data_IF_189778889875
#
_entry.id   IF_189778889875
#
_cell.length_a   1.000
_cell.length_b   1.000
_cell.length_c   1.000
_cell.angle_alpha   90.00
_cell.angle_beta   90.00
_cell.angle_gamma   90.00
#
_symmetry.space_group_name_H-M   'P 1'
#
loop_
_entity.id
_entity.type
_entity.pdbx_description
1 polymer ?
#
# COMPACT_ATOMS: atom_id res chain seq x y z
N UNK A 1 5.55 -19.93 35.31
CA UNK A 1 6.11 -21.35 35.29
C UNK A 1 6.47 -20.84 33.85
N UNK A 2 8.22 -21.82 33.29
CA UNK A 2 8.33 -21.22 32.19
C UNK A 2 7.29 -21.69 30.94
N UNK A 3 6.92 -20.81 30.21
CA UNK A 3 5.81 -20.86 29.22
C UNK A 3 6.82 -20.55 27.48
N UNK A 4 6.37 -21.03 26.06
CA UNK A 4 6.68 -21.08 24.98
C UNK A 4 7.75 -22.65 25.12
N UNK A 5 8.49 -22.19 24.40
CA UNK A 5 8.68 -21.78 22.65
C UNK A 5 7.37 -21.85 21.82
N UNK A 6 6.87 -20.29 21.14
CA UNK A 6 5.43 -21.03 20.77
C UNK A 6 5.87 -19.36 18.91
N UNK A 7 4.85 -20.43 18.35
CA UNK A 7 5.08 -19.34 17.06
C UNK A 7 4.55 -18.08 17.16
N UNK A 8 5.24 -16.89 16.95
CA UNK A 8 4.73 -15.81 17.09
C UNK A 8 3.76 -14.57 15.75
N UNK A 9 3.09 -14.04 16.51
CA UNK A 9 2.73 -13.18 15.08
C UNK A 9 3.30 -12.24 14.05
N UNK A 10 4.80 -12.10 14.49
CA UNK A 10 5.58 -11.32 13.88
C UNK A 10 6.70 -12.07 13.40
N UNK A 11 6.41 -13.19 12.88
CA UNK A 11 6.86 -14.60 12.09
C UNK A 11 8.52 -15.20 12.79
N UNK A 12 8.23 -14.75 13.82
CA UNK A 12 9.94 -15.55 14.83
C UNK A 12 9.36 -16.99 15.86
N UNK A 13 10.07 -17.49 16.54
CA UNK A 13 9.40 -18.35 17.54
C UNK A 13 9.90 -17.45 18.56
N UNK A 14 8.82 -17.01 19.84
CA UNK A 14 9.34 -16.74 20.83
C UNK A 14 9.96 -17.80 21.99
N UNK A 15 11.00 -17.51 22.30
CA UNK A 15 11.63 -18.49 23.59
C UNK A 15 11.42 -18.58 24.68
N UNK A 16 11.70 -19.28 25.22
CA UNK A 16 11.10 -19.90 26.86
C UNK A 16 11.79 -18.87 27.88
N UNK A 17 10.06 -18.40 28.46
CA UNK A 17 10.46 -17.04 29.63
C UNK A 17 9.34 -17.62 30.14
N UNK A 18 9.75 -17.12 31.85
CA UNK A 18 8.69 -16.76 32.66
C UNK A 18 7.10 -16.23 32.95
N UNK A 19 6.20 -17.06 33.06
CA UNK A 19 4.79 -16.86 33.01
C UNK A 19 4.12 -16.70 33.99
N UNK A 20 3.16 -16.30 34.71
CA UNK A 20 1.99 -16.12 35.27
C UNK A 20 1.37 -17.09 34.86
N UNK A 21 1.47 -18.44 36.37
CA UNK A 21 0.86 -19.34 36.13
C UNK A 21 -0.75 -19.40 36.37
N UNK A 22 -1.75 -19.77 35.77
CA UNK A 22 -2.90 -20.04 36.05
C UNK A 22 -3.67 -20.80 37.04
N UNK A 23 -3.92 -20.99 38.28
CA UNK A 23 -4.64 -21.80 38.85
C UNK A 23 -5.97 -22.13 38.59
N UNK A 24 -6.45 -23.05 37.84
CA UNK A 24 -7.46 -23.16 37.57
C UNK A 24 -8.16 -24.76 38.53
N UNK A 25 -9.21 -23.74 39.29
CA UNK A 25 -10.43 -23.76 41.12
C UNK A 25 -11.16 -24.82 40.27
N UNK A 26 -11.93 -24.79 38.95
CA UNK A 26 -13.28 -24.87 38.39
C UNK A 26 -13.59 -25.02 36.94
N UNK A 27 -13.77 -26.38 36.73
CA UNK A 27 -14.37 -25.86 35.01
C UNK A 27 -15.86 -26.52 35.02
N UNK A 28 -16.71 -25.03 33.82
CA UNK A 28 -18.02 -25.12 33.81
C UNK A 28 -17.98 -25.16 31.96
N UNK A 29 -18.98 -25.95 32.10
CA UNK A 29 -19.29 -26.03 30.40
C UNK A 29 -20.43 -26.81 30.20
N UNK A 30 -21.61 -26.64 28.38
CA UNK A 30 -22.37 -26.77 28.07
C UNK A 30 -22.37 -28.42 28.00
N UNK A 31 -23.44 -29.45 27.92
CA UNK A 31 -23.51 -30.86 28.01
C UNK A 31 -22.64 -31.05 27.22
N UNK A 32 -22.63 -30.56 25.65
CA UNK A 32 -21.88 -30.71 24.28
C UNK A 32 -20.93 -29.49 24.13
N UNK A 33 -19.97 -29.89 24.61
CA UNK A 33 -19.25 -28.06 24.67
C UNK A 33 -18.07 -28.26 23.15
N UNK A 34 -18.52 -26.65 22.83
CA UNK A 34 -17.45 -26.49 21.10
C UNK A 34 -16.25 -25.87 22.00
N UNK A 35 -15.23 -25.78 21.63
CA UNK A 35 -13.89 -25.12 21.85
C UNK A 35 -13.58 -24.40 20.94
N UNK A 36 -13.85 -23.21 20.91
CA UNK A 36 -13.13 -22.43 19.64
C UNK A 36 -11.49 -22.46 20.12
N UNK A 37 -11.20 -22.21 18.85
CA UNK A 37 -9.31 -22.42 19.06
C UNK A 37 -9.24 -21.54 17.98
N UNK A 38 -8.01 -20.77 17.90
CA UNK A 38 -7.32 -19.95 16.09
C UNK A 38 -6.11 -20.34 16.15
N UNK A 39 -5.45 -19.91 15.03
CA UNK A 39 -3.91 -20.42 14.98
C UNK A 39 -3.46 -18.91 14.75
N UNK A 40 -2.62 -18.58 15.69
CA UNK A 40 -1.59 -17.25 15.24
C UNK A 40 -0.26 -18.01 15.31
N UNK A 41 0.65 -17.56 13.90
CA UNK A 41 1.57 -17.21 13.37
C UNK A 41 2.09 -16.63 12.47
N UNK A 42 3.14 -16.59 11.42
CA UNK A 42 3.45 -16.21 10.41
C UNK A 42 2.24 -15.53 9.73
N UNK A 43 2.20 -14.19 9.48
CA UNK A 43 1.11 -13.65 9.01
C UNK A 43 0.99 -13.89 7.01
N UNK A 44 0.31 -14.29 6.71
CA UNK A 44 -1.20 -14.63 6.67
C UNK A 44 -1.69 -15.49 7.79
N UNK A 45 -2.41 -15.38 8.86
CA UNK A 45 -2.79 -16.22 9.82
C UNK A 45 -4.42 -15.81 9.85
N UNK A 46 -5.18 -16.96 10.52
CA UNK A 46 -6.61 -16.78 11.44
C UNK A 46 -6.56 -15.02 11.91
N UNK A 47 -5.57 -15.52 12.89
CA UNK A 47 -5.14 -14.13 14.01
C UNK A 47 -4.96 -13.05 13.10
N UNK A 48 -4.07 -13.09 11.88
CA UNK A 48 -4.60 -11.67 11.64
C UNK A 48 -4.95 -11.19 10.71
N UNK A 49 -6.00 -12.01 9.95
CA UNK A 49 -7.32 -11.77 9.19
C UNK A 49 -8.21 -11.16 9.75
N UNK A 50 -8.36 -12.00 11.32
CA UNK A 50 -9.31 -11.09 12.44
C UNK A 50 -8.91 -10.01 13.11
N UNK A 51 -7.69 -9.82 12.85
CA UNK A 51 -7.56 -8.59 13.25
C UNK A 51 -7.18 -7.33 12.43
N UNK A 52 -7.09 -7.32 10.96
CA UNK A 52 -7.37 -6.74 9.75
C UNK A 52 -8.59 -6.32 9.79
N UNK A 53 -9.59 -7.37 10.27
CA UNK A 53 -11.21 -6.87 9.77
C UNK A 53 -11.50 -5.45 11.00
N UNK A 54 -10.86 -5.53 11.83
CA UNK A 54 -11.04 -5.10 12.77
C UNK A 54 -10.46 -3.31 13.13
N UNK A 55 -8.83 -3.53 12.74
CA UNK A 55 -7.45 -2.68 12.64
C UNK A 55 -7.79 -1.41 11.88
N UNK A 56 -8.13 -1.80 10.39
CA UNK A 56 -8.18 -1.04 9.68
C UNK A 56 -9.52 -0.31 9.43
N UNK A 57 -10.58 -0.34 9.86
CA UNK A 57 -11.45 0.76 10.23
C UNK A 57 -11.31 1.39 10.98
N UNK A 58 -10.89 0.28 11.94
CA UNK A 58 -10.29 1.74 13.23
C UNK A 58 -9.31 2.76 12.98
N UNK A 59 -8.38 2.55 12.18
CA UNK A 59 -7.38 3.73 11.69
C UNK A 59 -7.67 4.71 10.98
N UNK A 60 -9.06 3.73 9.95
CA UNK A 60 -9.42 5.24 8.81
C UNK A 60 -10.38 5.66 9.85
N UNK A 61 -11.58 5.20 10.94
CA UNK A 61 -12.31 6.24 11.10
C UNK A 61 -11.47 7.50 12.13
N UNK A 62 -10.14 6.89 12.84
CA UNK A 62 -9.50 7.67 13.71
C UNK A 62 -8.99 8.48 12.77
N UNK A 63 -8.46 8.38 11.64
CA UNK A 63 -7.95 9.50 10.90
C UNK A 63 -8.97 10.50 10.54
N UNK A 64 -9.68 9.89 9.91
CA UNK A 64 -11.42 10.69 9.07
C UNK A 64 -12.13 11.15 9.84
N UNK A 65 -12.39 10.50 11.25
CA UNK A 65 -13.57 10.96 12.05
C UNK A 65 -12.92 11.43 13.33
N UNK A 66 -12.13 11.30 14.04
CA UNK A 66 -11.41 11.97 15.42
C UNK A 66 -10.59 13.29 14.71
N UNK A 67 -9.24 12.69 13.90
CA UNK A 67 -8.57 14.11 13.36
C UNK A 67 -9.07 14.91 12.09
N UNK A 68 -10.43 14.49 11.66
CA UNK A 68 -10.87 15.37 11.07
C UNK A 68 -10.41 15.31 9.29
N UNK A 69 -9.36 14.36 8.82
CA UNK A 69 -8.99 14.34 7.89
C UNK A 69 -9.42 13.91 6.30
N UNK A 70 -10.51 14.32 5.91
CA UNK A 70 -11.17 13.90 5.40
C UNK A 70 -11.28 13.30 3.41
N UNK A 71 -9.56 13.93 3.37
CA UNK A 71 -8.76 13.32 2.33
C UNK A 71 -8.62 11.69 2.74
N UNK A 72 -8.33 11.45 3.73
CA UNK A 72 -8.04 9.85 3.92
C UNK A 72 -9.34 9.08 3.16
N UNK A 73 -8.98 8.02 2.38
CA UNK A 73 -10.27 7.24 2.14
C UNK A 73 -9.85 5.84 2.47
N UNK A 74 -9.22 5.38 2.99
CA UNK A 74 -8.58 4.04 3.93
C UNK A 74 -7.40 4.13 4.22
N UNK A 75 -6.85 3.37 5.26
CA UNK A 75 -5.97 2.84 6.19
C UNK A 75 -5.97 1.06 5.92
N UNK A 76 -4.98 0.96 5.40
CA UNK A 76 -4.80 -0.65 4.71
C UNK A 76 -3.59 -1.31 5.88
N UNK A 77 -3.27 -2.38 6.61
CA UNK A 77 -1.91 -2.46 7.30
C UNK A 77 -1.34 -3.68 6.59
N UNK A 78 -0.71 -3.76 5.94
CA UNK A 78 0.26 -5.22 5.19
C UNK A 78 0.30 -6.11 6.42
N UNK A 79 0.44 -7.00 5.69
CA UNK A 79 -0.04 -8.53 6.71
C UNK A 79 0.77 -9.30 6.30
N UNK A 80 1.88 -9.78 5.23
CA UNK A 80 2.32 -10.74 4.94
C UNK A 80 3.68 -10.39 5.27
N UNK A 81 4.60 -11.20 6.59
CA UNK A 81 5.46 -11.07 7.65
C UNK A 81 5.51 -10.18 8.19
N UNK A 82 4.75 -9.07 8.52
CA UNK A 82 4.65 -7.81 9.14
C UNK A 82 3.32 -7.83 9.89
N UNK A 83 2.56 -8.62 10.17
CA UNK A 83 1.46 -9.29 10.82
C UNK A 83 0.42 -8.20 11.19
N UNK A 84 0.55 -6.92 10.34
CA UNK A 84 -0.52 -5.86 10.30
C UNK A 84 0.11 -4.69 11.41
N UNK A 85 1.12 -4.97 11.93
CA UNK A 85 1.61 -4.39 12.94
C UNK A 85 2.84 -2.72 12.93
N UNK A 86 3.65 -3.65 11.83
CA UNK A 86 4.71 -2.37 11.57
C UNK A 86 4.65 -1.84 10.86
N UNK A 87 3.89 -1.77 9.56
CA UNK A 87 3.63 -1.04 8.21
C UNK A 87 2.21 -1.09 8.17
N UNK A 88 2.14 0.46 7.86
CA UNK A 88 0.81 0.76 7.90
C UNK A 88 0.51 1.80 6.43
N UNK A 89 -0.52 1.72 5.93
CA UNK A 89 -0.34 2.49 4.42
C UNK A 89 -1.62 3.60 4.78
N UNK A 90 -1.79 4.54 4.02
CA UNK A 90 -2.52 5.85 4.24
C UNK A 90 -3.33 6.12 2.51
N UNK A 91 -3.89 5.59 2.38
CA UNK A 91 -4.79 5.83 0.67
C UNK A 91 -5.43 7.27 1.28
N UNK A 92 -4.79 8.44 0.56
CA UNK A 92 -5.14 9.75 0.37
C UNK A 92 -5.88 9.98 -1.18
N UNK A 93 -6.57 10.73 -1.21
CA UNK A 93 -7.41 11.69 -2.50
C UNK A 93 -6.13 12.41 -2.87
N UNK A 94 -6.16 11.90 -4.23
CA UNK A 94 -5.10 13.43 -5.55
C UNK A 94 -5.08 14.59 -4.79
N UNK A 95 -4.89 15.57 -4.75
CA UNK A 95 -4.70 16.82 -4.28
C UNK A 95 -4.77 17.28 -2.69
N UNK A 96 -5.26 16.09 -1.68
CA UNK A 96 -4.88 16.52 -0.62
C UNK A 96 -3.94 17.12 0.00
N UNK A 97 -3.80 18.51 1.06
CA UNK A 97 -2.81 19.29 1.12
C UNK A 97 -1.76 18.51 1.87
N UNK A 98 -0.45 18.97 1.97
CA UNK A 98 0.66 18.01 2.37
C UNK A 98 0.27 18.07 3.75
N UNK A 99 0.48 19.49 4.77
CA UNK A 99 -0.17 19.21 5.87
C UNK A 99 -1.67 18.37 6.45
N UNK A 100 -2.28 18.03 5.74
CA UNK A 100 -3.09 17.01 6.13
C UNK A 100 -2.28 15.62 6.01
N UNK A 101 -1.95 15.04 5.14
CA UNK A 101 -0.70 14.27 4.65
C UNK A 101 -0.22 13.88 5.78
N UNK A 102 0.58 14.92 6.32
CA UNK A 102 1.79 14.49 7.30
C UNK A 102 0.84 14.73 9.08
N UNK A 103 -0.16 15.88 9.02
CA UNK A 103 -1.13 14.95 10.23
C UNK A 103 -1.83 13.48 9.88
N UNK A 104 -1.79 13.01 8.90
CA UNK A 104 -2.26 11.74 9.02
C UNK A 104 -1.46 10.73 8.89
N UNK A 105 -0.06 10.88 8.45
CA UNK A 105 1.12 10.01 8.98
C UNK A 105 1.35 10.46 10.48
N UNK A 106 1.42 10.90 11.16
CA UNK A 106 1.72 11.31 12.69
C UNK A 106 0.48 10.66 13.11
N UNK A 107 -0.90 10.85 12.90
CA UNK A 107 -2.37 10.27 13.19
C UNK A 107 -1.86 9.04 13.65
N UNK A 108 -1.75 8.50 12.40
CA UNK A 108 -1.68 6.64 12.09
C UNK A 108 -0.46 6.13 13.21
N UNK A 109 0.76 7.04 12.80
CA UNK A 109 1.79 6.98 13.64
C UNK A 109 1.68 6.40 15.15
N UNK A 110 0.66 7.40 16.02
CA UNK A 110 1.02 7.59 17.42
C UNK A 110 -0.22 6.92 17.68
N UNK A 111 -1.44 6.34 17.43
CA UNK A 111 -2.74 5.97 17.55
C UNK A 111 -2.54 4.76 18.51
N UNK A 112 -1.83 3.90 18.01
CA UNK A 112 -1.86 2.34 18.30
C UNK A 112 -0.35 1.97 18.92
N UNK A 113 0.31 2.39 19.95
CA UNK A 113 1.72 1.99 20.28
C UNK A 113 2.58 0.41 19.51
N UNK A 114 1.77 -0.32 19.66
CA UNK A 114 1.88 -1.86 18.79
C UNK A 114 2.23 -1.67 17.66
N UNK A 115 1.25 -0.44 16.51
CA UNK A 115 1.59 -0.77 15.08
C UNK A 115 1.99 0.92 14.77
N UNK A 116 1.99 0.73 13.14
CA UNK A 116 2.87 2.23 12.97
C UNK A 116 4.16 2.52 12.88
N UNK A 117 5.04 1.77 13.46
CA UNK A 117 6.75 1.71 12.83
C UNK A 117 6.96 2.64 11.83
N UNK A 118 6.37 2.02 10.54
CA UNK A 118 6.66 2.39 9.25
C UNK A 118 5.11 2.93 8.52
N UNK A 119 5.13 4.29 8.70
CA UNK A 119 3.99 5.00 7.77
C UNK A 119 3.84 5.12 6.50
N UNK A 120 3.23 5.10 5.33
CA UNK A 120 3.29 5.59 4.46
C UNK A 120 2.02 6.33 3.94
N UNK A 121 1.96 7.45 2.92
CA UNK A 121 0.68 7.93 2.67
C UNK A 121 1.32 7.94 0.59
N UNK A 122 -0.34 7.19 0.41
CA UNK A 122 -0.29 6.89 -1.31
C UNK A 122 -2.02 7.74 -1.95
N UNK A 123 -1.41 7.70 -2.82
CA UNK A 123 -2.68 7.98 -3.60
C UNK A 123 -3.48 6.88 -3.73
N UNK A 124 -4.79 6.75 -4.39
CA UNK A 124 -6.12 6.34 -4.64
C UNK A 124 -5.77 4.71 -5.78
N UNK A 125 -4.79 5.07 -6.36
CA UNK A 125 -4.07 4.29 -8.20
C UNK A 125 -2.84 2.95 -7.50
N UNK A 126 -2.71 3.40 -6.18
CA UNK A 126 -2.03 2.30 -6.08
C UNK A 126 -2.70 1.08 -4.96
N UNK A 127 -2.22 0.13 -5.72
CA UNK A 127 -2.75 -1.17 -4.66
C UNK A 127 -1.78 -1.62 -3.69
N UNK A 128 -2.31 -1.38 -2.41
CA UNK A 128 -1.44 -1.80 -1.10
C UNK A 128 -0.96 -3.55 -0.50
N UNK A 129 -1.88 -4.44 -1.25
CA UNK A 129 -1.75 -5.46 -1.14
C UNK A 129 -0.58 -6.10 -2.25
N UNK A 130 -0.14 -5.09 -3.34
CA UNK A 130 0.99 -5.49 -4.26
C UNK A 130 2.55 -4.42 -3.75
N UNK A 131 3.01 -5.19 -3.40
CA UNK A 131 4.51 -4.48 -2.85
C UNK A 131 5.09 -3.91 -3.83
N UNK A 132 5.42 -4.63 -5.43
CA UNK A 132 5.75 -3.70 -6.40
C UNK A 132 4.95 -2.29 -6.56
N UNK A 133 3.81 -2.24 -6.46
CA UNK A 133 2.99 -1.08 -6.67
C UNK A 133 3.25 0.29 -5.73
N UNK A 134 3.50 -0.27 -3.89
CA UNK A 134 4.00 0.75 -3.43
C UNK A 134 5.43 0.96 -3.37
N UNK A 135 6.43 0.21 -3.90
CA UNK A 135 7.86 0.21 -3.74
C UNK A 135 7.74 1.19 -5.17
N UNK A 136 7.40 1.07 -5.87
CA UNK A 136 6.97 1.74 -7.52
C UNK A 136 6.64 3.65 -7.17
N UNK A 137 5.50 3.61 -6.28
CA UNK A 137 5.26 4.83 -5.81
C UNK A 137 6.06 5.63 -4.74
N UNK A 138 6.89 4.92 -4.25
CA UNK A 138 7.97 5.41 -3.12
C UNK A 138 9.26 5.88 -4.41
N UNK A 139 9.23 4.93 -4.86
CA UNK A 139 10.39 5.14 -6.13
C UNK A 139 10.26 6.78 -6.94
N UNK A 140 9.15 6.79 -7.46
CA UNK A 140 8.94 7.65 -8.55
C UNK A 140 8.21 8.94 -7.66
N UNK A 141 7.43 9.22 -6.69
CA UNK A 141 7.03 10.33 -6.36
C UNK A 141 7.23 10.97 -4.71
N UNK A 142 8.41 10.25 -4.40
CA UNK A 142 8.66 10.67 -2.71
C UNK A 142 10.60 11.29 -3.41
N UNK A 143 10.58 12.44 -2.97
CA UNK A 143 11.99 12.68 -2.43
C UNK A 143 12.55 12.44 -0.81
N UNK A 144 13.61 10.91 -0.38
CA UNK A 144 13.58 10.83 0.66
C UNK A 144 14.32 12.72 1.45
N UNK A 145 14.48 13.25 1.09
CA UNK A 145 15.18 14.46 1.48
C UNK A 145 13.54 15.29 2.30
N UNK A 146 13.18 15.21 1.63
CA UNK A 146 11.69 16.08 1.75
C UNK A 146 10.41 15.22 2.15
N UNK A 147 10.36 14.31 1.98
CA UNK A 147 9.01 13.54 1.85
C UNK A 147 9.52 12.15 2.99
N UNK A 148 10.50 12.37 3.86
CA UNK A 148 10.52 11.09 4.73
C UNK A 148 11.12 12.48 6.20
N UNK A 149 9.97 11.45 7.39
CA UNK A 149 10.64 12.01 8.39
C UNK A 149 10.44 10.64 9.43
N UNK A 150 11.73 10.72 10.38
CA UNK A 150 12.01 10.01 11.22
C UNK A 150 12.24 10.45 12.65
N UNK A 151 10.67 9.65 13.53
CA UNK A 151 10.39 9.87 14.36
C UNK A 151 11.17 9.20 16.00
N UNK A 152 12.56 9.70 16.62
CA UNK A 152 12.64 9.02 17.88
C UNK A 152 11.71 8.48 18.90
N UNK A 153 12.46 7.77 19.55
CA UNK A 153 11.40 7.33 21.37
C UNK A 153 10.17 6.68 20.97
N UNK A 154 10.68 5.63 19.64
CA UNK A 154 9.26 4.95 19.84
C UNK A 154 9.63 2.98 20.62
N UNK A 155 8.89 2.58 21.47
CA UNK A 155 9.31 1.43 22.18
C UNK A 155 9.37 0.32 21.11
N UNK A 156 10.06 -0.56 21.32
CA UNK A 156 10.62 -2.01 20.54
C UNK A 156 9.09 -2.51 19.66
N UNK A 157 7.98 -2.40 20.61
CA UNK A 157 6.98 -3.23 20.37
C UNK A 157 7.08 -4.90 19.76
N UNK A 158 5.99 -5.43 19.53
CA UNK A 158 5.83 -6.80 19.32
C UNK A 158 6.30 -7.36 18.51
N UNK A 159 8.04 -7.73 18.42
CA UNK A 159 8.70 -8.39 17.61
C UNK A 159 9.78 -9.24 18.41
N UNK A 160 11.17 -9.65 17.81
CA UNK A 160 11.80 -11.04 18.52
C UNK A 160 12.56 -9.98 19.35
N UNK A 161 12.87 -10.39 20.56
CA UNK A 161 13.69 -9.79 21.83
C UNK A 161 15.46 -9.49 20.87
N UNK A 162 15.85 -9.00 20.68
CA UNK A 162 17.31 -8.39 20.57
C UNK A 162 18.16 -8.45 21.58
N UNK A 163 19.77 -8.80 21.44
CA UNK A 163 20.56 -8.97 22.68
C UNK A 163 20.97 -7.59 22.91
N UNK A 164 20.56 -6.73 22.43
CA UNK A 164 21.18 -5.22 23.12
C UNK A 164 20.20 -4.29 23.63
N UNK A 165 21.08 -3.84 24.77
CA UNK A 165 19.94 -3.01 25.82
C UNK A 165 19.02 -2.29 25.95
N UNK A 166 19.07 -1.57 24.31
CA UNK A 166 18.56 -0.48 23.93
C UNK A 166 16.93 -0.59 23.59
N UNK A 167 16.04 -0.45 24.33
CA UNK A 167 15.04 -0.52 24.88
C UNK A 167 14.16 0.57 23.96
N UNK A 168 14.43 1.75 22.81
CA UNK A 168 14.20 2.08 21.98
C UNK A 168 14.59 2.18 20.96
N UNK A 169 12.98 2.26 20.18
CA UNK A 169 13.32 2.23 18.67
C UNK A 169 12.62 3.49 17.98
N UNK A 170 12.53 3.81 16.40
CA UNK A 170 11.91 5.10 15.83
C UNK A 170 11.05 4.79 14.80
N UNK A 171 9.66 6.05 14.39
CA UNK A 171 9.13 5.71 13.81
C UNK A 171 9.55 6.37 12.43
N UNK A 172 8.97 5.53 11.04
CA UNK A 172 9.44 6.28 9.69
C UNK A 172 8.52 6.43 9.00
N UNK A 173 7.92 7.57 8.61
CA UNK A 173 6.76 8.57 7.99
C UNK A 173 7.49 8.75 6.87
N UNK A 174 6.57 8.43 5.45
CA UNK A 174 6.73 8.65 3.96
C UNK A 174 5.43 9.27 3.35
N UNK A 175 5.73 10.21 2.56
CA UNK A 175 5.26 10.82 2.06
C UNK A 175 5.07 10.13 0.10
N UNK A 176 4.64 9.44 -0.12
CA UNK A 176 4.67 8.91 -1.42
C UNK A 176 3.52 9.26 -2.33
N UNK A 177 3.05 10.18 -2.25
CA UNK A 177 1.81 10.86 -2.92
C UNK A 177 2.24 11.67 -3.87
N UNK A 178 1.61 11.62 -5.29
CA UNK A 178 1.49 12.37 -6.24
C UNK A 178 1.54 14.06 -5.67
N UNK A 179 2.89 14.73 -6.68
CA UNK A 179 3.53 16.17 -6.26
C UNK A 179 2.71 16.97 -7.19
N UNK A 180 2.55 16.10 -8.38
CA UNK A 180 2.14 16.95 -9.57
C UNK A 180 1.11 15.93 -10.35
N UNK A 181 0.67 16.41 -11.95
CA UNK A 181 0.39 15.20 -12.76
C UNK A 181 1.47 14.31 -12.82
N UNK A 182 1.31 13.80 -13.57
CA UNK A 182 2.34 12.36 -14.20
C UNK A 182 1.45 12.17 -15.17
N UNK A 183 2.53 11.51 -16.45
CA UNK A 183 2.07 11.20 -17.91
C UNK A 183 1.66 9.76 -17.01
N UNK A 184 0.60 8.98 -18.02
CA UNK A 184 -0.12 7.84 -17.69
C UNK A 184 0.84 6.99 -17.61
N UNK A 185 0.52 5.76 -16.71
CA UNK A 185 1.27 4.08 -16.78
C UNK A 185 1.06 3.71 -18.09
N UNK A 186 2.16 3.30 -18.38
CA UNK A 186 2.81 2.39 -19.74
C UNK A 186 2.06 1.06 -19.96
N UNK A 187 0.82 1.21 -19.56
CA UNK A 187 0.42 -0.07 -19.65
C UNK A 187 -0.86 -0.06 -21.04
N UNK A 188 -0.85 -1.34 -21.46
CA UNK A 188 -2.70 -1.20 -22.71
C UNK A 188 -3.40 0.06 -21.50
N UNK A 189 -4.90 0.08 -22.42
CA UNK A 189 -6.00 1.04 -22.10
C UNK A 189 -6.63 -0.80 -21.95
N UNK A 190 -7.53 -0.40 -21.04
CA UNK A 190 -8.87 -1.22 -20.02
C UNK A 190 -9.31 -2.40 -21.27
N UNK A 191 -9.33 -1.58 -22.25
CA UNK A 191 -10.39 -2.35 -23.44
C UNK A 191 -9.40 -3.20 -24.11
N UNK A 192 -8.24 -2.69 -24.39
CA UNK A 192 -6.95 -4.42 -25.18
C UNK A 192 -7.05 -5.08 -23.71
N UNK A 193 -6.78 -4.76 -23.20
CA UNK A 193 -6.66 -6.29 -21.47
C UNK A 193 -7.74 -7.05 -21.62
N UNK A 194 -8.60 -6.38 -21.23
CA UNK A 194 -10.19 -7.36 -21.79
C UNK A 194 -10.29 -7.91 -23.02
N UNK A 195 -10.05 -7.50 -23.94
CA UNK A 195 -9.90 -8.23 -25.37
C UNK A 195 -9.15 -9.43 -25.55
N UNK A 196 -7.94 -8.77 -24.52
CA UNK A 196 -6.89 -9.91 -24.78
C UNK A 196 -6.90 -11.00 -23.88
N UNK A 197 -8.25 -10.89 -22.75
CA UNK A 197 -8.35 -11.81 -21.70
C UNK A 197 -9.34 -12.93 -22.60
N UNK A 198 -10.72 -12.42 -23.18
CA UNK A 198 -10.88 -13.27 -23.81
C UNK A 198 -11.28 -13.90 -24.69
N UNK A 199 -10.14 -13.70 -25.96
CA UNK A 199 -8.98 -14.01 -26.92
C UNK A 199 -7.92 -15.05 -26.01
N UNK A 200 -7.59 -15.15 -24.61
CA UNK A 200 -6.73 -16.33 -24.20
C UNK A 200 -7.90 -17.35 -23.76
N UNK A 201 -9.16 -16.83 -23.33
CA UNK A 201 -9.94 -17.88 -22.91
C UNK A 201 -10.92 -19.11 -24.41
N UNK A 202 -10.77 -18.07 -25.10
CA UNK A 202 -11.37 -18.75 -26.17
C UNK A 202 -10.18 -19.70 -26.75
N UNK A 203 -9.08 -19.25 -26.73
CA UNK A 203 -7.99 -20.28 -27.52
C UNK A 203 -7.86 -21.75 -25.64
N UNK A 204 -8.58 -21.63 -24.92
CA UNK A 204 -8.68 -22.37 -23.99
C UNK A 204 -6.90 -22.76 -23.45
N UNK A 205 -6.63 -21.85 -22.97
CA UNK A 205 -5.22 -21.54 -22.32
C UNK A 205 -5.92 -21.45 -20.87
N UNK A 206 -4.56 -21.56 -19.88
CA UNK A 206 -5.16 -22.08 -18.36
C UNK A 206 -5.67 -21.08 -17.83
N UNK A 207 -5.98 -21.27 -16.73
CA UNK A 207 -6.33 -19.42 -15.76
C UNK A 207 -5.84 -18.72 -15.86
N UNK A 208 -5.93 -17.37 -15.60
CA UNK A 208 -5.86 -15.75 -15.69
C UNK A 208 -5.71 -15.63 -14.14
N UNK A 209 -4.84 -15.06 -13.79
CA UNK A 209 -4.36 -14.06 -12.41
C UNK A 209 -3.78 -12.60 -12.46
N UNK A 210 -4.70 -12.13 -13.26
CA UNK A 210 -4.26 -10.78 -13.41
C UNK A 210 -3.82 -9.87 -12.22
N UNK A 211 -2.93 -9.15 -12.02
CA UNK A 211 -2.24 -8.47 -10.95
C UNK A 211 -2.60 -6.86 -11.34
N UNK A 212 -2.79 -6.38 -10.27
CA UNK A 212 -3.01 -4.76 -10.18
C UNK A 212 -1.10 -4.24 -10.11
N UNK A 213 -1.26 -2.78 -11.34
CA UNK A 213 -2.08 -2.18 -11.89
C UNK A 213 -2.43 -3.34 -13.65
N UNK A 214 -3.53 -3.65 -13.61
CA UNK A 214 -4.16 -4.69 -14.89
C UNK A 214 -3.64 -4.02 -15.81
N UNK A 215 -4.05 -2.90 -16.51
CA UNK A 215 -4.03 -1.78 -17.44
C UNK A 215 -3.96 -0.53 -16.71
N UNK A 216 -3.42 0.33 -17.92
CA UNK A 216 -3.29 1.54 -17.94
C UNK A 216 -4.15 2.81 -17.58
N UNK A 217 -3.70 3.46 -16.60
CA UNK A 217 -4.97 4.80 -16.22
C UNK A 217 -3.82 5.81 -16.35
N UNK A 218 -4.65 7.35 -16.64
CA UNK A 218 -4.30 8.55 -16.28
C UNK A 218 -3.62 8.99 -15.06
N UNK A 219 -2.32 10.24 -15.08
CA UNK A 219 -2.00 10.54 -13.64
C UNK A 219 -2.47 11.70 -14.05
N UNK A 220 -3.02 12.26 -14.83
CA UNK A 220 -3.37 13.77 -15.06
C UNK A 220 -2.37 14.60 -16.22
N UNK A 221 -1.79 13.91 -16.54
CA UNK A 221 -0.52 14.25 -17.44
C UNK A 221 -0.38 14.29 -18.90
N UNK A 222 -1.97 14.23 -19.55
CA UNK A 222 -2.26 13.27 -21.04
C UNK A 222 -3.53 14.30 -21.61
N UNK A 223 -2.62 14.38 -22.83
CA UNK A 223 -3.95 15.35 -23.70
C UNK A 223 -4.59 15.15 -24.53
N UNK A 224 -5.88 15.43 -24.72
CA UNK A 224 -6.70 14.67 -25.82
C UNK A 224 -6.28 14.49 -27.66
N UNK A 225 -5.12 14.99 -27.13
CA UNK A 225 -4.41 15.22 -29.13
C UNK A 225 -3.51 13.65 -28.96
N UNK A 226 -3.23 13.66 -27.80
CA UNK A 226 -2.14 12.23 -27.68
C UNK A 226 -2.90 11.20 -27.51
N UNK A 227 -4.14 10.84 -26.81
CA UNK A 227 -5.29 10.19 -27.06
C UNK A 227 -5.86 9.87 -28.01
N UNK A 228 -6.02 10.75 -29.30
CA UNK A 228 -6.08 10.35 -30.11
C UNK A 228 -5.27 9.97 -31.36
N UNK A 229 -3.70 10.58 -31.28
CA UNK A 229 -2.62 10.11 -31.49
C UNK A 229 -2.23 8.12 -30.86
N UNK A 230 -2.34 7.86 -30.38
CA UNK A 230 -2.86 6.73 -29.72
C UNK A 230 -3.48 5.81 -30.18
N UNK A 231 -5.37 6.58 -30.21
CA UNK A 231 -6.37 5.54 -31.08
C UNK A 231 -5.84 5.31 -32.59
N UNK A 232 -5.22 6.09 -33.43
CA UNK A 232 -4.57 6.31 -34.62
C UNK A 232 -3.92 5.53 -34.63
N UNK A 233 -2.68 5.29 -34.00
CA UNK A 233 -1.78 4.52 -33.35
C UNK A 233 -2.17 2.43 -33.52
N UNK A 234 -2.89 2.40 -32.79
CA UNK A 234 -3.73 1.38 -32.34
C UNK A 234 -4.62 1.09 -33.52
N UNK A 235 -5.17 1.63 -34.23
CA UNK A 235 -6.06 1.44 -35.48
C UNK A 235 -5.61 1.04 -36.77
N UNK A 236 -4.10 1.37 -37.07
CA UNK A 236 -3.34 1.07 -37.89
C UNK A 236 -3.03 2.97 -38.44
N UNK A 237 -3.91 3.89 -38.78
CA UNK A 237 -3.51 5.04 -38.95
C UNK A 237 -2.27 5.78 -38.29
N UNK A 238 -1.10 5.25 -37.84
CA UNK A 238 0.25 6.08 -37.54
C UNK A 238 0.76 6.99 -38.58
N UNK A 239 0.45 6.83 -39.82
CA UNK A 239 0.98 7.57 -40.61
C UNK A 239 0.76 9.08 -40.83
N UNK A 240 -0.84 9.15 -40.23
CA UNK A 240 -1.38 10.87 -39.94
C UNK A 240 -0.77 11.03 -38.52
N UNK A 241 -0.05 10.51 -37.49
CA UNK A 241 0.77 10.59 -36.70
C UNK A 241 1.65 11.52 -37.19
N UNK A 242 2.50 10.82 -38.37
CA UNK A 242 3.70 11.52 -38.76
C UNK A 242 3.60 12.97 -39.60
N UNK A 243 2.29 13.02 -40.24
CA UNK A 243 1.78 14.05 -40.79
C UNK A 243 1.32 15.22 -40.00
N UNK A 244 0.81 14.88 -39.13
CA UNK A 244 0.68 16.17 -37.94
C UNK A 244 1.81 16.03 -37.14
N UNK A 245 2.93 15.44 -36.74
CA UNK A 245 3.89 15.95 -36.71
C UNK A 245 4.83 16.31 -37.22
N UNK A 246 5.48 16.43 -38.96
CA UNK A 246 5.31 17.22 -40.11
C UNK A 246 5.31 18.50 -39.21
N UNK A 247 4.30 18.80 -39.36
CA UNK A 247 3.87 20.40 -39.53
C UNK A 247 3.87 20.79 -37.99
N UNK A 248 4.24 20.30 -37.11
CA UNK A 248 5.02 20.41 -35.78
C UNK A 248 6.71 20.98 -35.71
N UNK A 249 7.30 20.74 -36.50
CA UNK A 249 8.76 20.51 -36.58
C UNK A 249 9.30 22.34 -36.35
N UNK A 250 10.39 22.18 -35.73
CA UNK A 250 10.98 23.50 -35.39
C UNK A 250 12.55 23.31 -35.22
N UNK A 251 13.07 24.44 -35.91
CA UNK A 251 14.39 24.22 -36.52
C UNK A 251 15.12 24.98 -34.73
N UNK A 252 16.58 24.78 -34.69
CA UNK A 252 16.79 25.40 -33.45
C UNK A 252 16.53 24.83 -31.96
N UNK A 253 15.79 23.94 -31.77
CA UNK A 253 15.12 23.78 -30.81
C UNK A 253 16.28 22.44 -29.95
N UNK A 254 16.46 22.32 -28.57
CA UNK A 254 17.07 21.64 -27.76
C UNK A 254 16.72 20.32 -27.76
N UNK A 255 17.12 19.41 -27.88
CA UNK A 255 16.41 18.06 -27.88
C UNK A 255 15.92 17.64 -26.15
N UNK A 256 14.62 16.98 -25.92
CA UNK A 256 13.97 16.92 -24.79
C UNK A 256 13.49 17.96 -24.44
N UNK A 257 13.51 19.48 -24.69
CA UNK A 257 12.21 20.60 -24.68
C UNK A 257 10.71 20.30 -24.46
N UNK A 258 10.01 21.00 -23.98
CA UNK A 258 8.52 20.35 -23.33
C UNK A 258 8.06 21.14 -24.46
N UNK A 259 7.21 19.65 -25.04
CA UNK A 259 6.33 20.01 -26.38
C UNK A 259 4.59 19.71 -25.93
N UNK A 260 4.05 20.96 -25.94
CA UNK A 260 2.51 20.69 -25.84
C UNK A 260 1.86 20.91 -27.08
N UNK A 261 0.85 20.21 -27.53
CA UNK A 261 0.06 20.86 -28.60
C UNK A 261 -1.04 21.87 -28.47
N UNK A 262 -1.51 21.91 -29.15
CA UNK A 262 -2.55 23.29 -28.89
C UNK A 262 -4.06 22.45 -29.06
#
# INVERSE_FOLDING_TARGET
EPEAPFGESHGHVALEEFNMPMRITAITHRKNPVIPSYISQVAPSESSVIKRVAYEPLFTSHLRNTLGIKGVKKVQLHEPLTGLLRVTVITVEKGTSRTEIWRALNGAAFFKGDCGKICIAVNDDITVDNADSLLWAMAYRMNPVADVQLVPHRGQGHGPKRESDDDEDSTMLMDATMKSDMPPLALPKQEYMERAQTIWQELGLGSLRPQAPWFGYSLGDWLPQWDAAAKRAATGQYLENGKISDTQRKKGIKPETKFRPD
#
